data_IF_272490872408
#
_entry.id   IF_272490872408
#
_cell.length_a   1.000
_cell.length_b   1.000
_cell.length_c   1.000
_cell.angle_alpha   90.00
_cell.angle_beta   90.00
_cell.angle_gamma   90.00
#
_symmetry.space_group_name_H-M   'P 1'
#
loop_
_entity.id
_entity.type
_entity.pdbx_description
1 polymer ?
#
# COMPACT_ATOMS: atom_id res chain seq x y z
N UNK A 1 -70.06 -0.28 51.81
CA UNK A 1 -69.45 -1.58 51.31
C UNK A 1 -67.99 -0.88 51.51
N UNK A 2 -67.11 -0.26 51.57
CA UNK A 2 -65.57 -0.35 51.51
C UNK A 2 -64.63 -1.04 51.85
N UNK A 3 -64.02 -1.53 50.65
CA UNK A 3 -63.21 -2.11 49.97
C UNK A 3 -61.65 -1.95 50.66
N UNK A 4 -61.08 -2.85 51.90
CA UNK A 4 -59.72 -2.10 52.49
C UNK A 4 -58.52 -2.08 51.64
N UNK A 5 -58.11 -1.10 50.87
CA UNK A 5 -56.87 -1.81 49.80
C UNK A 5 -55.37 -2.24 51.24
N UNK A 6 -55.09 -3.15 50.78
CA UNK A 6 -54.51 -3.72 51.34
C UNK A 6 -52.91 -2.85 51.60
N UNK A 7 -53.03 -2.31 52.55
CA UNK A 7 -51.70 -1.39 53.05
C UNK A 7 -50.64 -2.40 53.15
N UNK A 8 -50.02 -3.60 53.54
CA UNK A 8 -48.83 -4.21 53.10
C UNK A 8 -48.87 -3.76 51.78
N UNK A 9 -49.09 -4.51 51.07
CA UNK A 9 -49.00 -4.36 49.48
C UNK A 9 -48.19 -2.94 48.63
N UNK A 10 -48.95 -1.63 49.65
CA UNK A 10 -47.96 -0.76 49.28
C UNK A 10 -46.57 -0.35 49.88
N UNK A 11 -46.51 -0.76 51.04
CA UNK A 11 -45.38 -0.62 51.75
C UNK A 11 -44.31 -1.75 51.08
N UNK A 12 -44.71 -2.24 50.92
CA UNK A 12 -44.21 -3.98 50.55
C UNK A 12 -43.02 -3.19 49.03
N UNK A 13 -44.21 -2.77 47.96
CA UNK A 13 -43.76 -2.13 46.80
C UNK A 13 -42.88 -0.60 46.85
N UNK A 14 -43.30 0.40 48.07
CA UNK A 14 -42.89 1.46 48.41
C UNK A 14 -40.82 0.77 48.89
N UNK A 15 -40.77 -0.23 49.41
CA UNK A 15 -39.69 -0.86 49.78
C UNK A 15 -38.69 -1.23 49.19
N UNK A 16 -39.31 -2.06 47.93
CA UNK A 16 -38.25 -2.72 47.04
C UNK A 16 -38.01 -1.34 45.92
N UNK A 17 -38.58 -0.17 45.59
CA UNK A 17 -38.01 1.20 44.96
C UNK A 17 -36.88 1.97 45.73
N UNK A 18 -37.18 1.50 47.47
CA UNK A 18 -36.13 2.60 47.73
C UNK A 18 -34.45 1.64 47.94
N UNK A 19 -34.89 0.38 47.81
CA UNK A 19 -33.79 -0.49 47.74
C UNK A 19 -33.05 -0.72 46.50
N UNK A 20 -33.86 -0.12 45.50
CA UNK A 20 -33.11 -0.20 43.81
C UNK A 20 -32.29 0.70 43.83
N UNK A 21 -32.08 1.65 44.67
CA UNK A 21 -31.17 3.04 44.58
C UNK A 21 -30.33 3.25 45.03
N UNK A 22 -29.76 1.89 45.46
CA UNK A 22 -28.17 2.19 46.20
C UNK A 22 -27.13 1.24 45.18
N UNK A 23 -27.45 0.65 44.08
CA UNK A 23 -26.79 0.31 43.56
C UNK A 23 -25.60 0.93 42.47
N UNK A 24 -25.73 1.82 42.35
CA UNK A 24 -24.88 3.32 41.50
C UNK A 24 -23.51 3.02 41.80
N UNK A 25 -23.14 1.40 41.47
CA UNK A 25 -21.43 1.58 41.87
C UNK A 25 -21.44 1.66 40.36
N UNK A 26 -20.47 3.13 39.90
CA UNK A 26 -20.01 3.40 38.81
C UNK A 26 -18.77 2.03 38.35
N UNK A 27 -19.30 1.14 37.48
CA UNK A 27 -18.48 0.00 36.74
C UNK A 27 -17.02 0.54 36.62
N UNK A 28 -15.98 0.62 36.92
CA UNK A 28 -14.64 1.12 36.17
C UNK A 28 -14.53 0.09 35.26
N UNK A 29 -14.28 0.80 33.88
CA UNK A 29 -13.56 -0.18 32.82
C UNK A 29 -12.53 0.37 32.64
N UNK A 30 -11.32 -0.65 32.50
CA UNK A 30 -9.69 -1.03 31.87
C UNK A 30 -10.50 -1.20 30.03
N UNK A 31 -9.56 -0.48 29.08
CA UNK A 31 -9.56 -0.79 27.92
C UNK A 31 -7.96 -0.82 27.88
N UNK A 32 -7.56 -2.08 27.28
CA UNK A 32 -6.44 -2.35 26.67
C UNK A 32 -6.41 -2.21 25.49
N UNK A 33 -4.93 -1.66 24.80
CA UNK A 33 -4.82 -1.39 23.51
C UNK A 33 -3.08 -1.67 23.52
N UNK A 34 -2.88 -2.16 22.31
CA UNK A 34 -1.61 -2.37 21.68
C UNK A 34 -1.36 -1.14 20.87
N UNK A 35 -0.07 -0.50 20.82
CA UNK A 35 0.29 0.26 20.15
C UNK A 35 1.78 0.33 19.17
N UNK A 36 1.98 0.31 18.51
CA UNK A 36 3.08 0.05 17.57
C UNK A 36 3.47 1.43 17.03
N UNK A 37 4.49 1.77 17.75
CA UNK A 37 5.20 2.91 16.44
C UNK A 37 6.27 2.45 16.16
N UNK A 38 6.57 3.11 14.23
CA UNK A 38 7.45 2.38 13.78
C UNK A 38 7.75 3.93 13.41
N UNK A 39 9.52 4.19 13.55
CA UNK A 39 10.45 5.40 13.43
C UNK A 39 11.74 4.63 11.82
N UNK A 40 11.44 5.58 10.96
CA UNK A 40 12.50 4.64 9.71
C UNK A 40 13.80 5.75 10.23
N UNK A 41 14.97 4.73 10.62
CA UNK A 41 16.24 4.78 11.03
C UNK A 41 17.40 5.40 9.69
N UNK A 42 16.86 4.15 8.66
CA UNK A 42 17.60 4.44 7.36
C UNK A 42 16.72 4.38 6.37
N UNK A 43 17.00 4.89 5.16
CA UNK A 43 16.40 3.89 4.05
C UNK A 43 17.63 4.41 3.01
N UNK A 44 17.79 3.28 2.00
CA UNK A 44 19.06 3.13 1.02
C UNK A 44 18.73 2.30 -0.09
N UNK A 45 19.25 2.46 -0.91
CA UNK A 45 18.75 1.98 -2.36
C UNK A 45 20.04 0.67 -2.67
N UNK A 46 19.44 0.04 -3.50
CA UNK A 46 20.77 -0.87 -3.72
C UNK A 46 20.30 -1.22 -4.50
N UNK A 47 21.82 -1.56 -5.77
CA UNK A 47 21.41 -1.76 -7.32
C UNK A 47 22.23 -2.83 -7.49
N UNK A 48 21.63 -4.24 -7.74
CA UNK A 48 22.33 -5.70 -7.86
C UNK A 48 22.66 -5.57 -9.19
N UNK A 49 23.40 -5.95 -9.97
CA UNK A 49 23.84 -5.71 -11.01
C UNK A 49 24.28 -7.32 -11.65
N UNK A 50 24.31 -8.14 -10.51
CA UNK A 50 24.82 -9.42 -10.47
C UNK A 50 26.61 -9.99 -10.67
N UNK A 51 26.64 -11.13 -10.86
CA UNK A 51 28.09 -11.18 -10.96
C UNK A 51 28.25 -12.01 -12.31
N UNK A 52 29.08 -11.60 -13.66
CA UNK A 52 30.63 -10.96 -13.02
C UNK A 52 29.82 -9.31 -13.61
N UNK A 53 30.43 -8.38 -12.77
CA UNK A 53 30.20 -7.22 -13.26
C UNK A 53 30.86 -6.90 -14.73
N UNK A 54 30.72 -7.57 -15.77
CA UNK A 54 30.53 -7.72 -16.84
C UNK A 54 30.32 -8.14 -18.08
N UNK A 55 29.58 -7.39 -18.70
CA UNK A 55 28.62 -7.38 -19.95
C UNK A 55 28.76 -8.28 -21.39
N UNK A 56 28.75 -9.60 -21.11
CA UNK A 56 29.59 -10.62 -22.06
C UNK A 56 27.90 -10.85 -22.80
N UNK A 57 26.92 -10.21 -22.94
CA UNK A 57 26.12 -10.42 -23.50
C UNK A 57 25.00 -9.24 -23.84
N UNK A 58 24.62 -9.17 -24.69
CA UNK A 58 24.14 -8.05 -24.91
C UNK A 58 22.79 -7.50 -24.05
N UNK A 59 22.09 -8.34 -23.32
CA UNK A 59 21.15 -8.36 -22.43
C UNK A 59 21.69 -8.84 -20.88
N UNK A 60 21.28 -8.02 -19.53
CA UNK A 60 21.54 -8.03 -18.40
C UNK A 60 19.96 -7.54 -17.64
N UNK A 61 19.43 -8.93 -16.83
CA UNK A 61 18.69 -8.05 -16.01
C UNK A 61 19.42 -7.42 -14.77
N UNK A 62 19.39 -6.25 -14.39
CA UNK A 62 19.76 -5.79 -12.79
C UNK A 62 18.54 -5.38 -11.90
N UNK A 63 18.88 -6.18 -10.81
CA UNK A 63 17.53 -6.16 -9.57
C UNK A 63 18.10 -4.39 -8.77
N UNK A 64 17.11 -3.74 -8.74
CA UNK A 64 16.62 -2.78 -7.83
C UNK A 64 15.94 -3.15 -6.47
N UNK A 65 16.34 -2.68 -5.20
CA UNK A 65 16.08 -3.21 -4.24
C UNK A 65 15.92 -2.00 -3.11
N UNK A 66 15.16 -1.31 -2.45
CA UNK A 66 14.82 -0.20 -1.83
C UNK A 66 15.29 -0.84 -0.16
N UNK A 67 15.81 -0.58 0.74
CA UNK A 67 16.04 -1.27 1.98
C UNK A 67 15.53 0.36 2.75
N UNK A 68 15.03 -0.78 4.02
CA UNK A 68 14.32 0.42 5.10
C UNK A 68 14.86 -0.44 6.29
N UNK A 69 15.15 0.93 7.52
CA UNK A 69 15.61 0.16 8.46
C UNK A 69 14.63 0.76 9.44
N UNK A 70 13.56 0.49 10.51
CA UNK A 70 12.73 0.73 11.49
C UNK A 70 13.09 0.76 12.91
N UNK A 71 13.21 1.26 13.90
CA UNK A 71 13.29 1.41 15.14
C UNK A 71 11.59 1.05 15.31
N UNK A 72 10.90 0.19 16.04
CA UNK A 72 9.60 -0.66 16.22
C UNK A 72 9.66 -0.66 17.74
N UNK A 73 8.64 0.24 17.91
CA UNK A 73 8.60 0.08 19.53
C UNK A 73 7.26 -0.29 19.84
N UNK A 74 6.75 -1.16 20.54
CA UNK A 74 6.05 -1.20 20.88
C UNK A 74 4.72 -1.16 22.66
N UNK A 75 3.97 -0.51 22.65
CA UNK A 75 3.39 0.35 23.88
C UNK A 75 2.14 -0.91 24.15
N UNK A 76 2.28 -0.74 25.50
CA UNK A 76 1.02 -1.41 26.07
C UNK A 76 -0.05 -0.56 26.85
N UNK A 77 -0.59 0.12 26.19
CA UNK A 77 -1.87 1.44 26.67
C UNK A 77 -3.01 0.68 26.92
N UNK A 78 -2.80 0.59 28.45
CA UNK A 78 -3.84 0.48 29.47
C UNK A 78 -4.70 2.26 29.86
N UNK A 79 -6.25 2.17 29.46
CA UNK A 79 -6.88 3.51 29.71
C UNK A 79 -7.68 3.21 31.24
N UNK A 80 -7.85 3.30 32.18
CA UNK A 80 -8.62 3.49 33.23
C UNK A 80 -9.59 4.41 33.50
N UNK A 81 -10.98 4.72 33.31
CA UNK A 81 -12.02 4.79 33.61
C UNK A 81 -12.55 5.25 34.55
N UNK A 82 -12.78 5.98 35.87
CA UNK A 82 -13.06 6.38 36.66
C UNK A 82 -14.65 6.35 36.52
N UNK A 83 -15.69 6.26 35.85
CA UNK A 83 -17.26 6.72 35.53
C UNK A 83 -17.34 5.53 34.60
N UNK A 84 -17.78 4.55 34.12
CA UNK A 84 -18.79 4.13 33.21
C UNK A 84 -20.33 3.80 33.57
N UNK A 85 -21.06 4.64 32.79
CA UNK A 85 -22.74 4.59 33.10
C UNK A 85 -23.22 3.68 31.75
N UNK A 86 -23.30 2.24 32.04
CA UNK A 86 -23.64 1.97 30.40
C UNK A 86 -24.92 2.84 29.98
N UNK A 87 -25.45 2.64 28.76
CA UNK A 87 -26.91 3.04 28.24
C UNK A 87 -27.71 1.77 28.96
N UNK A 88 -29.09 2.52 29.71
CA UNK A 88 -29.78 1.51 29.66
C UNK A 88 -31.50 1.69 29.40
N UNK A 89 -31.76 1.39 28.65
CA UNK A 89 -32.91 1.41 27.40
C UNK A 89 -34.10 1.83 27.63
N UNK A 90 -34.41 0.59 29.16
CA UNK A 90 -35.70 0.54 29.90
C UNK A 90 -36.09 2.10 30.46
N UNK A 91 -34.64 2.97 31.08
CA UNK A 91 -35.36 4.28 31.69
C UNK A 91 -35.35 5.33 30.86
N UNK A 92 -35.51 4.79 29.25
CA UNK A 92 -36.25 5.81 28.43
C UNK A 92 -37.89 6.22 29.00
N UNK A 93 -38.35 4.93 29.41
CA UNK A 93 -39.83 5.02 29.43
C UNK A 93 -40.09 6.08 30.27
N UNK A 94 -39.29 6.33 31.19
CA UNK A 94 -39.61 7.35 32.15
C UNK A 94 -39.05 8.76 31.89
N UNK A 95 -37.60 8.80 31.31
CA UNK A 95 -36.54 10.03 31.40
C UNK A 95 -37.27 10.92 29.97
N UNK A 96 -38.01 9.86 29.16
CA UNK A 96 -38.80 10.42 27.96
C UNK A 96 -40.18 11.87 28.23
N UNK A 97 -40.81 10.90 29.41
CA UNK A 97 -42.01 11.88 29.84
C UNK A 97 -41.64 13.31 30.87
N UNK A 98 -40.81 12.41 31.83
CA UNK A 98 -39.97 13.47 32.44
C UNK A 98 -38.89 14.88 32.17
N UNK A 99 -38.01 14.20 30.39
CA UNK A 99 -37.59 15.18 30.01
C UNK A 99 -38.54 16.09 29.45
N UNK A 100 -39.87 15.79 28.99
CA UNK A 100 -40.47 16.93 28.27
C UNK A 100 -40.75 18.01 29.45
N UNK A 101 -41.51 17.40 30.78
CA UNK A 101 -42.01 17.80 31.56
C UNK A 101 -40.90 19.03 32.10
N UNK A 102 -39.41 18.84 31.86
CA UNK A 102 -38.54 19.71 32.58
C UNK A 102 -38.39 20.35 31.76
N UNK A 103 -38.51 20.39 30.07
CA UNK A 103 -38.15 21.47 29.17
C UNK A 103 -38.95 22.45 29.54
N UNK A 104 -40.30 22.06 29.61
CA UNK A 104 -41.49 23.14 29.83
C UNK A 104 -40.87 23.90 31.27
N UNK A 105 -40.76 23.59 32.15
CA UNK A 105 -40.40 23.40 33.37
C UNK A 105 -39.14 25.08 32.91
N UNK A 106 -38.11 24.41 32.19
CA UNK A 106 -37.23 25.67 32.10
C UNK A 106 -37.64 26.75 30.99
N UNK A 107 -38.33 26.18 30.42
CA UNK A 107 -38.62 27.07 29.94
C UNK A 107 -39.57 28.80 30.51
N UNK A 108 -40.29 28.34 31.88
CA UNK A 108 -41.22 28.66 32.96
C UNK A 108 -39.98 29.73 33.43
N UNK A 109 -39.27 28.70 34.19
CA UNK A 109 -37.80 29.44 35.03
C UNK A 109 -37.30 30.70 34.45
N UNK A 110 -37.29 30.06 33.17
CA UNK A 110 -36.69 31.59 32.15
C UNK A 110 -37.57 32.63 31.56
N UNK A 111 -38.03 32.24 32.34
CA UNK A 111 -39.81 33.64 31.67
C UNK A 111 -39.43 34.56 33.28
N UNK A 112 -39.67 33.89 34.33
CA UNK A 112 -39.77 33.85 35.69
C UNK A 112 -38.14 34.39 35.79
N UNK A 113 -37.13 34.05 35.85
CA UNK A 113 -35.60 34.78 35.51
C UNK A 113 -35.61 36.47 34.83
N UNK A 114 -36.29 36.27 33.90
CA UNK A 114 -36.33 37.59 33.02
C UNK A 114 -37.27 38.97 33.68
N UNK A 115 -38.18 38.11 34.16
CA UNK A 115 -39.56 38.85 35.69
C UNK A 115 -39.18 39.75 36.62
N UNK A 116 -38.31 38.56 36.59
CA UNK A 116 -36.99 39.19 38.14
C UNK A 116 -35.93 39.92 38.06
N UNK A 117 -35.67 39.83 37.20
CA UNK A 117 -34.10 40.59 36.80
C UNK A 117 -33.06 39.76 37.07
N UNK A 118 -33.13 38.57 36.99
CA UNK A 118 -31.74 37.51 36.80
C UNK A 118 -31.64 37.04 38.68
N UNK A 119 -32.73 36.75 39.36
CA UNK A 119 -33.07 36.66 40.66
C UNK A 119 -32.62 35.22 40.74
N UNK A 120 -33.45 34.45 39.50
CA UNK A 120 -33.66 32.93 39.81
C UNK A 120 -32.59 32.26 39.30
N UNK A 121 -32.07 31.20 40.16
CA UNK A 121 -30.77 30.34 40.59
C UNK A 121 -30.17 29.39 38.99
N UNK A 122 -29.10 29.42 38.55
CA UNK A 122 -28.93 28.87 37.18
C UNK A 122 -29.72 27.47 37.15
N UNK A 123 -29.10 26.76 38.51
CA UNK A 123 -29.90 24.98 38.40
C UNK A 123 -31.22 25.31 38.17
N UNK A 124 -32.05 26.56 38.14
CA UNK A 124 -33.73 26.19 37.46
C UNK A 124 -33.45 26.96 36.60
N UNK A 125 -32.69 27.42 35.60
CA UNK A 125 -32.75 27.58 34.47
C UNK A 125 -32.40 27.07 33.31
N UNK A 126 -30.81 26.54 33.68
CA UNK A 126 -30.02 25.65 32.83
C UNK A 126 -30.13 24.05 33.37
N UNK A 127 -30.40 23.96 34.35
CA UNK A 127 -30.58 22.36 34.63
C UNK A 127 -31.59 21.76 34.20
N UNK A 128 -32.59 22.84 34.17
CA UNK A 128 -34.29 21.61 33.48
C UNK A 128 -33.96 21.81 32.51
N UNK A 129 -33.00 22.43 31.69
CA UNK A 129 -32.78 22.10 30.09
C UNK A 129 -31.53 21.05 29.78
N UNK A 130 -30.95 21.42 30.81
CA UNK A 130 -29.90 20.10 30.71
C UNK A 130 -30.30 18.78 30.62
N UNK A 131 -31.23 18.59 31.87
CA UNK A 131 -32.18 17.30 32.19
C UNK A 131 -32.91 17.03 31.19
N UNK A 132 -33.76 18.07 30.52
CA UNK A 132 -35.17 17.69 29.61
C UNK A 132 -34.23 17.42 28.51
N UNK A 133 -33.64 17.70 27.69
CA UNK A 133 -32.73 17.12 26.56
C UNK A 133 -32.49 16.11 26.56
N UNK A 134 -31.09 16.03 27.50
CA UNK A 134 -30.92 14.53 27.99
C UNK A 134 -31.81 13.44 28.34
N UNK A 135 -33.14 14.08 28.93
CA UNK A 135 -34.33 12.67 28.93
C UNK A 135 -34.79 12.93 27.34
N UNK A 136 -35.00 13.86 26.42
CA UNK A 136 -35.23 13.71 25.40
C UNK A 136 -34.82 12.51 24.30
N UNK A 137 -33.39 12.76 24.59
CA UNK A 137 -32.51 11.89 23.85
C UNK A 137 -32.58 10.50 23.71
N UNK A 138 -33.01 9.89 22.65
CA UNK A 138 -33.10 8.42 22.98
C UNK A 138 -31.97 8.06 22.81
N UNK A 139 -30.28 7.94 22.75
CA UNK A 139 -29.57 7.39 23.12
C UNK A 139 -28.31 7.76 24.16
N UNK A 140 -29.03 8.23 25.04
CA UNK A 140 -28.32 9.15 26.28
C UNK A 140 -28.95 8.88 27.39
N UNK A 141 -28.75 8.33 28.66
CA UNK A 141 -29.57 8.43 29.60
C UNK A 141 -29.71 9.77 30.24
N UNK A 142 -29.89 10.40 31.44
CA UNK A 142 -30.02 11.78 32.00
C UNK A 142 -29.13 11.65 32.99
N UNK A 143 -29.09 10.23 33.77
CA UNK A 143 -28.29 10.34 34.90
C UNK A 143 -26.22 10.47 34.79
N UNK A 144 -26.27 10.03 33.00
CA UNK A 144 -25.19 10.64 32.69
C UNK A 144 -25.18 11.61 31.84
N UNK A 145 -26.04 12.85 33.07
CA UNK A 145 -25.70 14.17 32.67
C UNK A 145 -25.25 14.52 30.87
N UNK A 146 -26.09 13.80 30.01
CA UNK A 146 -26.14 13.91 28.39
C UNK A 146 -24.18 13.46 27.91
N UNK A 147 -23.45 12.96 29.51
CA UNK A 147 -22.60 12.98 28.65
C UNK A 147 -22.30 11.10 28.76
N UNK A 148 -22.29 10.51 27.56
CA UNK A 148 -22.14 9.12 27.56
C UNK A 148 -20.23 9.36 27.94
N UNK A 149 -20.48 8.50 29.30
CA UNK A 149 -19.14 9.10 30.04
C UNK A 149 -18.35 8.07 30.48
N UNK A 150 -17.30 8.03 29.87
CA UNK A 150 -15.94 7.78 30.02
C UNK A 150 -15.23 8.59 30.75
N UNK A 151 -15.08 8.94 32.10
CA UNK A 151 -14.00 10.06 32.50
C UNK A 151 -13.07 9.31 32.34
N UNK A 152 -11.90 9.44 31.14
CA UNK A 152 -10.71 8.95 31.34
C UNK A 152 -9.93 9.58 32.90
N UNK A 153 -9.52 8.74 33.68
CA UNK A 153 -8.61 9.01 35.03
C UNK A 153 -6.95 8.35 34.87
N UNK A 154 -6.70 7.63 34.06
CA UNK A 154 -5.27 7.46 33.70
C UNK A 154 -5.12 6.54 32.72
N UNK A 155 -4.33 6.71 32.14
CA UNK A 155 -3.57 6.01 30.70
C UNK A 155 -2.17 5.43 31.14
N UNK A 156 -1.87 4.47 31.50
CA UNK A 156 -0.63 3.84 31.86
C UNK A 156 -0.24 2.73 30.70
N UNK A 157 0.92 3.89 29.78
CA UNK A 157 1.81 3.49 29.00
C UNK A 157 2.88 2.40 29.26
N UNK A 158 3.04 1.49 28.61
CA UNK A 158 4.53 0.52 29.11
C UNK A 158 4.77 -0.02 28.00
N UNK A 159 6.21 0.32 27.74
CA UNK A 159 6.74 0.04 26.85
C UNK A 159 7.47 -1.34 27.00
N UNK A 160 6.80 -2.17 25.95
CA UNK A 160 6.74 -3.45 25.92
C UNK A 160 8.03 -4.20 25.49
N UNK A 161 8.45 -4.06 24.39
CA UNK A 161 9.88 -4.69 23.17
C UNK A 161 9.94 -3.01 22.58
N UNK A 162 11.19 -3.33 22.11
CA UNK A 162 12.00 -2.13 20.92
C UNK A 162 12.95 -2.92 20.13
N UNK A 163 12.54 -3.48 18.92
CA UNK A 163 13.11 -3.86 18.09
C UNK A 163 13.84 -3.21 16.55
N UNK A 164 14.46 -3.84 15.94
CA UNK A 164 15.15 -2.89 14.89
C UNK A 164 14.47 -4.28 13.92
N UNK A 165 13.25 -3.29 12.80
CA UNK A 165 13.13 -4.24 11.65
C UNK A 165 13.85 -3.48 10.53
N UNK A 166 14.44 -4.95 9.44
CA UNK A 166 14.83 -4.75 8.36
C UNK A 166 13.73 -4.77 7.17
N UNK A 167 13.37 -3.70 6.31
CA UNK A 167 12.67 -4.40 4.69
C UNK A 167 12.78 -4.31 4.07
N UNK A 168 13.43 -5.38 2.41
CA UNK A 168 13.80 -5.10 1.33
C UNK A 168 12.68 -5.29 0.56
N UNK A 169 12.18 -4.40 -0.13
CA UNK A 169 11.58 -4.30 -1.49
C UNK A 169 11.85 -3.82 -2.74
N UNK A 170 10.88 -4.68 -3.65
CA UNK A 170 11.98 -4.23 -4.68
C UNK A 170 11.36 -2.85 -5.27
N UNK A 171 12.46 -1.98 -5.88
CA UNK A 171 12.29 -1.03 -7.03
C UNK A 171 11.21 -0.85 -7.43
N UNK A 172 10.04 -0.96 -7.12
CA UNK A 172 9.06 -1.19 -8.97
C UNK A 172 8.08 -0.19 -9.42
N UNK A 173 8.33 -0.29 -10.57
CA UNK A 173 7.85 0.87 -11.52
C UNK A 173 8.32 2.26 -11.38
N UNK A 174 9.94 2.61 -11.13
CA UNK A 174 10.48 3.40 -11.00
C UNK A 174 11.36 3.51 -11.86
N UNK A 175 11.73 5.21 -12.20
CA UNK A 175 12.49 5.56 -13.19
C UNK A 175 14.10 5.13 -12.82
N UNK A 176 14.88 5.02 -13.74
CA UNK A 176 16.07 4.67 -13.74
C UNK A 176 17.02 5.05 -14.78
N UNK A 177 17.86 5.73 -14.53
CA UNK A 177 18.73 6.16 -15.27
C UNK A 177 20.29 5.31 -15.94
N UNK A 178 20.29 5.36 -16.81
CA UNK A 178 21.59 4.57 -17.18
C UNK A 178 22.03 5.61 -18.34
N UNK A 179 23.74 5.69 -17.96
CA UNK A 179 24.64 6.36 -18.88
C UNK A 179 25.05 5.16 -19.60
N UNK A 180 25.09 5.86 -21.09
CA UNK A 180 26.02 5.09 -21.60
C UNK A 180 26.82 5.92 -22.97
N UNK A 181 28.22 5.89 -22.05
CA UNK A 181 29.06 7.03 -22.88
C UNK A 181 28.55 8.18 -22.41
N UNK A 182 28.55 9.37 -23.85
CA UNK A 182 27.86 10.43 -23.54
C UNK A 182 26.02 10.64 -23.53
N UNK A 183 25.65 9.52 -23.51
CA UNK A 183 24.20 9.32 -23.38
C UNK A 183 23.72 9.25 -22.25
N UNK A 184 22.55 9.63 -21.86
CA UNK A 184 21.77 9.68 -20.82
C UNK A 184 19.91 8.79 -20.90
N UNK A 185 19.96 8.04 -20.89
CA UNK A 185 18.74 6.66 -20.52
C UNK A 185 17.79 6.83 -19.49
N UNK A 186 16.11 6.85 -19.23
CA UNK A 186 15.08 6.63 -18.73
C UNK A 186 14.39 5.74 -18.27
N UNK A 187 14.97 4.23 -18.10
CA UNK A 187 14.60 3.52 -18.50
C UNK A 187 13.28 3.30 -16.93
N UNK A 188 12.56 2.00 -16.79
CA UNK A 188 11.75 2.21 -15.83
C UNK A 188 12.59 0.32 -15.78
N UNK A 189 11.91 0.08 -14.43
CA UNK A 189 12.12 -1.24 -13.40
C UNK A 189 10.21 -2.01 -13.91
N UNK A 190 10.15 -2.99 -13.97
CA UNK A 190 9.23 -3.89 -13.74
C UNK A 190 8.75 -3.93 -12.23
N UNK A 191 7.32 -4.55 -12.14
CA UNK A 191 6.63 -5.10 -10.73
C UNK A 191 7.53 -5.51 -9.69
N UNK A 192 8.60 -6.35 -10.02
CA UNK A 192 9.72 -7.13 -9.23
C UNK A 192 10.84 -6.40 -8.83
N UNK A 193 10.99 -4.90 -10.03
CA UNK A 193 11.86 -4.25 -9.43
C UNK A 193 13.31 -4.62 -10.35
N UNK A 194 12.96 -5.54 -11.68
CA UNK A 194 13.96 -5.59 -12.63
C UNK A 194 13.82 -4.44 -13.57
N UNK A 195 15.29 -4.02 -13.70
CA UNK A 195 15.67 -3.71 -15.23
C UNK A 195 15.60 -3.92 -16.02
N UNK A 196 15.28 -4.66 -17.57
CA UNK A 196 16.04 -5.26 -18.53
C UNK A 196 17.06 -4.13 -19.38
N UNK A 197 18.22 -4.46 -19.50
CA UNK A 197 19.27 -3.85 -20.18
C UNK A 197 19.69 -4.72 -21.46
N UNK A 198 19.13 -3.92 -22.61
CA UNK A 198 19.38 -4.67 -23.77
C UNK A 198 20.25 -3.88 -24.81
N UNK A 199 21.40 -3.92 -25.08
CA UNK A 199 22.27 -3.13 -26.03
C UNK A 199 21.82 -3.38 -27.34
N UNK A 200 20.96 -4.11 -27.75
CA UNK A 200 20.32 -4.26 -28.95
C UNK A 200 18.91 -4.28 -29.58
N UNK A 201 18.12 -3.60 -27.97
CA UNK A 201 16.83 -2.61 -28.19
C UNK A 201 17.22 -1.62 -28.10
N UNK A 202 15.88 -0.84 -28.71
CA UNK A 202 15.70 0.95 -27.98
C UNK A 202 15.89 0.74 -26.45
N UNK A 203 16.03 1.84 -25.91
CA UNK A 203 16.99 3.58 -26.88
C UNK A 203 18.15 3.10 -27.54
N UNK A 204 18.98 1.67 -26.91
CA UNK A 204 20.60 1.90 -27.08
C UNK A 204 20.89 1.12 -28.12
N UNK A 205 20.23 0.82 -28.83
CA UNK A 205 20.13 0.26 -30.33
C UNK A 205 20.56 1.74 -31.40
N UNK A 206 19.67 2.65 -31.01
CA UNK A 206 19.20 4.07 -32.03
C UNK A 206 20.30 4.90 -31.97
N UNK A 207 21.49 4.39 -30.60
CA UNK A 207 22.34 5.16 -30.58
C UNK A 207 23.75 5.21 -31.32
N UNK A 208 24.31 5.69 -32.07
CA UNK A 208 25.28 5.82 -33.19
C UNK A 208 26.89 5.77 -32.00
N UNK A 209 27.13 4.45 -32.30
CA UNK A 209 28.50 4.39 -31.36
C UNK A 209 27.99 3.46 -30.00
N UNK A 210 27.19 2.40 -29.65
CA UNK A 210 27.10 1.76 -28.79
C UNK A 210 27.71 1.27 -28.72
N UNK A 211 28.77 0.79 -29.75
CA UNK A 211 29.32 -0.59 -29.36
C UNK A 211 31.34 0.37 -29.20
N UNK A 212 31.02 1.35 -28.87
CA UNK A 212 32.61 2.01 -28.29
C UNK A 212 32.55 2.23 -27.02
N UNK A 213 31.06 1.90 -26.49
CA UNK A 213 30.58 2.27 -24.85
C UNK A 213 31.50 0.88 -24.08
N UNK A 214 32.35 1.24 -23.56
CA UNK A 214 32.97 0.35 -22.29
C UNK A 214 31.96 0.49 -20.80
N UNK A 215 31.39 1.08 -20.60
CA UNK A 215 30.89 1.04 -18.98
C UNK A 215 29.18 1.67 -19.55
N UNK A 216 28.82 0.97 -18.26
CA UNK A 216 27.20 1.54 -18.72
C UNK A 216 27.22 2.28 -16.73
N UNK A 217 26.65 3.34 -16.33
CA UNK A 217 26.37 3.87 -15.22
C UNK A 217 24.64 3.55 -15.12
N UNK A 218 24.12 3.32 -14.19
CA UNK A 218 23.43 2.68 -13.75
C UNK A 218 22.81 3.50 -12.16
N UNK A 219 21.95 4.20 -12.55
CA UNK A 219 21.83 5.40 -11.24
C UNK A 219 20.27 5.32 -10.66
N UNK A 220 19.79 5.43 -9.64
CA UNK A 220 18.44 5.52 -8.99
C UNK A 220 18.30 6.65 -8.05
N UNK A 221 17.41 7.42 -8.00
CA UNK A 221 17.18 8.74 -7.11
C UNK A 221 15.45 8.11 -6.64
N UNK A 222 15.45 8.49 -5.35
CA UNK A 222 14.22 8.66 -4.53
C UNK A 222 14.22 9.59 -4.68
N UNK A 223 12.66 10.18 -5.47
CA UNK A 223 12.16 11.73 -5.43
C UNK A 223 11.37 12.30 -3.87
N UNK A 224 11.51 11.53 -2.80
CA UNK A 224 10.97 11.55 -1.78
C UNK A 224 11.62 12.18 -0.63
N UNK A 225 12.94 11.74 -0.45
CA UNK A 225 13.82 12.17 0.36
C UNK A 225 15.22 12.14 -0.46
N UNK A 226 15.42 11.81 -1.39
CA UNK A 226 16.92 12.13 -1.79
C UNK A 226 17.92 10.91 -1.60
N UNK A 227 17.46 9.86 -1.26
CA UNK A 227 18.49 8.82 -1.50
C UNK A 227 18.71 8.43 -2.52
N UNK A 228 20.09 8.27 -3.15
CA UNK A 228 20.70 7.85 -4.61
C UNK A 228 21.12 6.49 -4.24
N UNK A 229 21.46 5.82 -4.90
CA UNK A 229 22.16 4.77 -5.40
C UNK A 229 23.16 4.63 -6.59
N UNK A 230 24.55 4.16 -7.00
CA UNK A 230 24.75 3.67 -8.43
C UNK A 230 25.32 2.83 -8.18
N UNK A 231 25.68 1.98 -9.36
CA UNK A 231 25.75 0.64 -10.30
C UNK A 231 27.25 1.21 -11.14
N UNK A 232 28.08 0.40 -11.57
CA UNK A 232 28.56 0.44 -12.92
C UNK A 232 28.48 -0.86 -13.39
N UNK A 233 28.56 -1.18 -14.72
CA UNK A 233 29.09 -2.91 -15.31
C UNK A 233 29.47 -1.84 -16.38
N UNK A 234 30.52 -2.98 -16.49
CA UNK A 234 31.92 -3.01 -17.57
C UNK A 234 31.03 -3.79 -19.00
N UNK A 235 31.30 -3.28 -20.26
CA UNK A 235 30.88 -3.84 -21.62
C UNK A 235 32.31 -4.53 -22.30
N UNK A 236 31.92 -6.00 -22.10
CA UNK A 236 33.27 -6.34 -23.00
C UNK A 236 34.25 -6.37 -24.05
N UNK A 237 35.01 -6.53 -23.96
CA UNK A 237 35.93 -6.30 -25.96
C UNK A 237 35.24 -7.14 -26.59
N UNK A 238 34.89 -7.87 -26.15
CA UNK A 238 34.42 -9.26 -27.43
C UNK A 238 32.85 -8.76 -27.75
N UNK A 239 31.98 -8.63 -26.43
CA UNK A 239 30.93 -7.87 -26.61
C UNK A 239 30.65 -6.59 -27.84
N UNK A 240 31.28 -5.58 -27.20
CA UNK A 240 31.48 -4.44 -28.37
C UNK A 240 31.55 -4.99 -29.68
N UNK A 241 32.81 -5.68 -30.19
CA UNK A 241 33.05 -6.33 -31.45
C UNK A 241 32.08 -6.74 -32.36
N UNK A 242 30.80 -7.69 -31.51
CA UNK A 242 29.63 -8.17 -32.18
C UNK A 242 29.26 -7.66 -32.17
N UNK A 243 28.50 -6.34 -31.34
CA UNK A 243 27.54 -5.41 -31.60
C UNK A 243 27.55 -4.82 -33.19
N UNK A 244 28.05 -4.42 -33.63
CA UNK A 244 28.09 -3.46 -34.87
C UNK A 244 27.40 -5.02 -35.67
N UNK A 245 27.85 -6.17 -35.71
CA UNK A 245 27.48 -6.99 -36.47
C UNK A 245 26.24 -7.41 -36.48
N UNK A 246 25.52 -7.73 -35.46
CA UNK A 246 24.56 -8.14 -34.39
C UNK A 246 23.17 -7.11 -34.87
N UNK A 247 23.59 -6.07 -34.87
CA UNK A 247 22.66 -4.76 -34.84
C UNK A 247 22.36 -5.03 -36.45
N UNK A 248 23.08 -5.32 -37.71
CA UNK A 248 22.87 -4.92 -39.22
C UNK A 248 21.82 -6.10 -39.27
N UNK A 249 22.07 -7.39 -38.58
CA UNK A 249 21.49 -8.65 -38.42
C UNK A 249 20.06 -8.69 -38.62
N UNK A 250 19.82 -7.71 -37.23
CA UNK A 250 18.71 -7.68 -36.42
C UNK A 250 17.93 -6.70 -37.66
N UNK A 251 18.20 -5.19 -37.57
CA UNK A 251 17.66 -4.25 -38.12
C UNK A 251 17.86 -3.42 -39.79
N UNK A 252 18.86 -4.08 -40.31
CA UNK A 252 18.84 -3.88 -41.51
C UNK A 252 17.91 -4.39 -42.22
N UNK A 253 17.22 -3.87 -43.68
CA UNK A 253 15.89 -4.07 -44.16
C UNK A 253 16.02 -5.60 -44.69
N UNK A 254 14.83 -5.45 -44.43
CA UNK A 254 14.48 -7.09 -44.74
C UNK A 254 13.77 -7.08 -46.39
N UNK A 255 13.52 -5.78 -47.18
CA UNK A 255 12.45 -6.11 -48.30
C UNK A 255 13.56 -6.06 -49.16
N UNK A 256 12.58 -7.54 -49.72
CA UNK A 256 13.15 -7.80 -51.12
C UNK A 256 14.45 -8.89 -50.79
N UNK A 257 14.56 -9.81 -49.18
CA UNK A 257 15.55 -10.54 -49.01
C UNK A 257 14.86 -11.52 -48.92
N UNK A 258 15.24 -12.97 -49.73
CA UNK A 258 14.65 -14.34 -49.65
C UNK A 258 14.62 -14.87 -47.92
N UNK A 259 14.11 -16.31 -48.29
CA UNK A 259 14.07 -17.15 -46.74
C UNK A 259 15.51 -17.59 -46.85
N UNK A 260 17.02 -17.78 -47.61
CA UNK A 260 17.64 -18.09 -47.49
C UNK A 260 18.44 -16.89 -46.52
N UNK A 261 18.64 -15.37 -46.83
CA UNK A 261 19.14 -14.28 -46.10
C UNK A 261 18.59 -14.62 -44.69
N UNK A 262 17.07 -14.82 -44.62
CA UNK A 262 16.68 -14.52 -42.86
C UNK A 262 17.12 -16.05 -42.41
N UNK A 263 17.71 -16.84 -42.86
CA UNK A 263 18.38 -18.46 -42.18
C UNK A 263 19.23 -17.74 -41.74
N UNK A 264 19.98 -16.89 -43.09
CA UNK A 264 21.52 -16.57 -43.01
C UNK A 264 21.31 -15.82 -41.71
N UNK A 265 20.66 -14.77 -41.21
CA UNK A 265 20.62 -13.88 -40.16
C UNK A 265 20.55 -14.40 -38.69
N UNK A 266 19.53 -15.51 -38.71
CA UNK A 266 18.84 -16.07 -37.45
C UNK A 266 20.72 -17.00 -36.95
N UNK A 267 21.10 -17.84 -37.88
CA UNK A 267 22.23 -18.73 -38.07
C UNK A 267 23.24 -17.95 -37.42
N UNK A 268 23.75 -16.52 -38.31
CA UNK A 268 24.74 -15.68 -37.92
C UNK A 268 24.75 -15.27 -36.39
N UNK A 269 23.35 -14.87 -35.98
CA UNK A 269 23.35 -14.13 -34.52
C UNK A 269 23.68 -15.42 -33.97
N UNK A 270 23.46 -16.97 -33.82
CA UNK A 270 23.36 -17.89 -32.95
C UNK A 270 25.38 -17.98 -32.95
N UNK A 271 26.00 -18.31 -34.05
CA UNK A 271 27.54 -18.42 -34.54
C UNK A 271 27.91 -17.45 -33.06
N UNK A 272 27.63 -15.81 -33.23
CA UNK A 272 27.91 -14.68 -32.47
C UNK A 272 27.92 -14.78 -31.04
N UNK A 273 27.17 -16.20 -30.56
CA UNK A 273 26.78 -16.60 -29.16
C UNK A 273 25.89 -16.06 -28.82
N UNK A 274 24.78 -15.47 -29.69
CA UNK A 274 24.05 -14.34 -28.81
C UNK A 274 22.73 -15.18 -29.22
N UNK A 275 22.13 -15.95 -28.61
CA UNK A 275 21.41 -17.31 -29.26
C UNK A 275 19.39 -16.65 -28.69
N UNK A 276 19.45 -15.75 -27.40
CA UNK A 276 18.61 -14.92 -27.13
C UNK A 276 17.92 -14.15 -28.76
N UNK A 277 19.05 -12.91 -29.05
CA UNK A 277 18.42 -12.53 -30.06
C UNK A 277 18.40 -13.29 -31.45
N UNK A 278 19.26 -14.23 -31.37
CA UNK A 278 18.73 -15.59 -32.40
C UNK A 278 17.36 -16.03 -32.77
N UNK A 279 16.71 -16.25 -31.61
CA UNK A 279 15.85 -16.76 -31.43
C UNK A 279 14.47 -15.63 -31.06
N UNK A 280 14.80 -14.17 -30.66
CA UNK A 280 13.61 -13.40 -31.34
C UNK A 280 13.31 -13.08 -32.42
N UNK A 281 14.44 -13.17 -33.35
CA UNK A 281 14.88 -12.60 -34.39
C UNK A 281 13.49 -13.94 -35.18
N UNK A 282 13.89 -15.06 -35.26
CA UNK A 282 13.39 -16.35 -35.33
C UNK A 282 12.10 -16.41 -35.16
N UNK A 283 11.28 -15.98 -34.09
CA UNK A 283 9.89 -15.66 -33.58
C UNK A 283 9.69 -14.51 -34.58
N UNK A 284 9.74 -13.37 -34.91
CA UNK A 284 9.67 -12.42 -35.61
C UNK A 284 9.19 -12.61 -36.52
N UNK A 285 10.17 -13.54 -37.42
CA UNK A 285 10.52 -13.66 -38.72
C UNK A 285 8.61 -14.70 -39.32
N UNK A 286 8.96 -15.47 -38.10
CA UNK A 286 7.73 -16.59 -38.22
C UNK A 286 6.16 -15.86 -38.01
N UNK A 287 6.61 -15.16 -36.84
CA UNK A 287 4.88 -13.83 -36.84
C UNK A 287 4.52 -13.21 -38.11
N UNK A 288 6.17 -12.40 -38.34
CA UNK A 288 6.09 -11.92 -39.96
C UNK A 288 5.07 -13.02 -41.21
N UNK A 289 5.57 -13.91 -41.24
CA UNK A 289 5.14 -14.45 -42.41
C UNK A 289 3.81 -15.62 -42.29
N UNK A 290 3.19 -15.01 -41.17
CA UNK A 290 2.12 -15.66 -40.55
C UNK A 290 0.67 -15.90 -41.68
N UNK A 291 0.83 -14.33 -42.54
CA UNK A 291 -0.41 -14.44 -43.51
C UNK A 291 0.06 -15.21 -44.99
N UNK A 292 1.24 -15.72 -44.74
CA UNK A 292 2.09 -16.46 -45.67
C UNK A 292 2.00 -17.89 -45.50
N UNK A 293 1.58 -19.36 -45.27
CA UNK A 293 1.92 -20.16 -44.79
C UNK A 293 2.50 -21.22 -45.65
N UNK A 294 2.66 -20.75 -47.54
CA UNK A 294 3.99 -21.69 -47.70
C UNK A 294 5.03 -21.01 -47.77
N UNK A 295 5.39 -19.77 -47.01
CA UNK A 295 6.83 -19.06 -47.06
C UNK A 295 6.93 -19.29 -45.58
N UNK A 296 5.74 -19.14 -44.79
CA UNK A 296 6.25 -19.45 -43.60
C UNK A 296 7.38 -21.13 -43.16
N UNK A 297 6.29 -21.94 -44.24
CA UNK A 297 7.09 -23.59 -43.94
C UNK A 297 8.33 -23.50 -44.66
N UNK A 298 8.36 -22.78 -45.67
CA UNK A 298 9.97 -22.94 -46.47
C UNK A 298 11.05 -22.38 -45.21
N UNK A 299 10.67 -21.23 -44.87
CA UNK A 299 11.07 -20.46 -43.65
C UNK A 299 11.71 -21.44 -42.96
N UNK A 300 10.81 -21.82 -41.85
CA UNK A 300 11.03 -23.29 -41.22
C UNK A 300 11.56 -24.56 -41.46
N UNK A 301 11.53 -24.90 -42.56
CA UNK A 301 12.34 -26.37 -43.36
C UNK A 301 13.59 -26.18 -43.57
N UNK A 302 13.75 -24.51 -44.01
CA UNK A 302 15.10 -24.13 -43.97
C UNK A 302 15.90 -23.58 -43.24
N UNK A 303 15.29 -23.18 -41.82
CA UNK A 303 15.74 -23.49 -40.25
C UNK A 303 16.73 -24.58 -40.20
N UNK A 304 15.75 -25.73 -39.82
CA UNK A 304 15.89 -27.40 -39.93
C UNK A 304 17.14 -27.92 -40.35
N UNK A 305 17.16 -27.38 -41.77
CA UNK A 305 18.05 -27.67 -42.81
C UNK A 305 19.59 -27.59 -42.88
N UNK A 306 19.81 -25.60 -42.71
CA UNK A 306 20.62 -25.24 -43.11
C UNK A 306 21.34 -24.25 -41.44
N UNK A 307 20.46 -24.32 -40.80
CA UNK A 307 20.88 -23.75 -38.95
C UNK A 307 20.66 -24.68 -37.79
N UNK A 308 20.38 -26.13 -38.21
CA UNK A 308 20.44 -26.47 -37.71
C UNK A 308 19.19 -26.53 -36.43
N UNK A 309 18.24 -25.84 -36.30
CA UNK A 309 17.55 -25.44 -35.24
C UNK A 309 15.68 -25.70 -35.66
N UNK A 310 15.61 -26.54 -34.34
CA UNK A 310 14.13 -26.62 -34.72
C UNK A 310 13.22 -25.40 -34.11
N UNK A 311 12.33 -24.91 -35.25
CA UNK A 311 11.70 -23.67 -34.76
C UNK A 311 10.81 -24.62 -33.36
N UNK A 312 10.63 -23.29 -32.60
CA UNK A 312 9.80 -23.24 -31.52
C UNK A 312 7.96 -23.89 -32.14
N UNK A 313 7.62 -24.68 -31.52
CA UNK A 313 6.48 -24.98 -31.80
C UNK A 313 5.49 -23.87 -31.31
N UNK A 314 4.70 -23.27 -32.62
CA UNK A 314 3.92 -21.62 -32.60
C UNK A 314 2.76 -22.26 -31.44
N UNK A 315 2.40 -23.12 -31.16
CA UNK A 315 1.48 -23.73 -30.68
C UNK A 315 1.79 -24.37 -29.21
N UNK A 316 2.85 -24.15 -28.14
CA UNK A 316 3.47 -24.59 -27.05
C UNK A 316 2.97 -23.22 -26.07
N UNK A 317 2.41 -22.54 -26.60
CA UNK A 317 2.30 -21.12 -25.28
C UNK A 317 0.74 -20.86 -25.25
N UNK A 318 -0.50 -21.80 -25.05
CA UNK A 318 -1.60 -21.69 -24.68
C UNK A 318 -1.88 -21.94 -23.31
#
# INVERSE_FOLDING_TARGET
>A
MYSRLNLPLVATLGGALLLSGCANQLSQRSEHEERVERKLLAHSLQIDVGEPKVLELPQRRVRILEQKTFDVTEFEVNRHYDRYTPYQAWRKLYEIPLGAVAVVAGVGANVANILTFGNVPDSATKGWFDYGFAGLNPFINVESHGRSQQNLANIDEQQVERRTEYTSLPWSERNVTVKAGGHSYELSTDNKGMLRLNLLDSPFADQAGISKVGTLQISVNDPQDGTQAEASLAVSRALRGKLVEAHGLIYDDLEGSGVAEWVHRVKRLAELGLEEEASELEQSLIELTRNDPELQLEFIQSLQKNAGRLAADPGAND
#
